data_IF_242035250890
#
_entry.id   IF_242035250890
#
_cell.length_a   1.000
_cell.length_b   1.000
_cell.length_c   1.000
_cell.angle_alpha   90.00
_cell.angle_beta   90.00
_cell.angle_gamma   90.00
#
_symmetry.space_group_name_H-M   'P 1'
#
loop_
_entity.id
_entity.type
_entity.pdbx_description
1 polymer ?
#
# COMPACT_ATOMS: atom_id res chain seq x y z
N UNK A 1 -21.65 22.43 1.19
CA UNK A 1 -21.47 21.03 0.49
C UNK A 1 -21.15 20.37 1.33
N UNK A 2 -22.37 19.10 1.21
CA UNK A 2 -22.90 18.55 2.59
C UNK A 2 -21.58 17.24 2.00
N UNK A 3 -21.10 16.40 2.81
CA UNK A 3 -20.28 15.52 2.02
C UNK A 3 -21.49 14.17 1.43
N UNK A 4 -21.41 13.60 0.22
CA UNK A 4 -22.61 13.03 -0.44
C UNK A 4 -21.69 11.52 0.17
N UNK A 5 -22.15 11.27 1.17
CA UNK A 5 -21.65 9.95 1.91
C UNK A 5 -23.13 8.65 2.22
N UNK A 6 -23.11 7.40 2.33
CA UNK A 6 -23.95 6.20 2.39
C UNK A 6 -23.12 5.44 3.76
N UNK A 7 -23.83 5.27 4.53
CA UNK A 7 -23.56 4.55 5.31
C UNK A 7 -24.08 2.67 5.20
N UNK A 8 -23.34 1.99 4.81
CA UNK A 8 -23.27 0.49 4.80
C UNK A 8 -23.54 -0.65 5.93
N UNK A 9 -22.79 -2.16 5.58
CA UNK A 9 -22.83 -3.20 6.60
C UNK A 9 -21.92 -2.47 7.95
N UNK A 10 -22.03 -2.62 8.89
CA UNK A 10 -21.67 -2.89 10.20
C UNK A 10 -20.68 -1.31 10.21
N UNK A 11 -21.95 -0.35 10.01
CA UNK A 11 -21.28 1.90 10.07
C UNK A 11 -20.63 1.72 8.94
N UNK A 12 -19.64 0.93 8.10
CA UNK A 12 -18.72 1.36 6.98
C UNK A 12 -19.25 2.91 6.56
N UNK A 13 -18.73 3.65 6.56
CA UNK A 13 -18.96 5.07 5.47
C UNK A 13 -18.15 5.11 3.93
N UNK A 14 -19.11 5.22 2.92
CA UNK A 14 -18.67 5.39 1.58
C UNK A 14 -19.20 6.59 1.21
N UNK A 15 -18.40 7.06 0.34
CA UNK A 15 -18.25 8.21 -0.69
C UNK A 15 -18.98 7.53 -1.79
N UNK A 16 -19.60 8.62 -2.02
CA UNK A 16 -20.75 8.44 -3.38
C UNK A 16 -20.62 9.90 -4.22
N UNK A 17 -20.13 9.67 -5.63
CA UNK A 17 -19.21 10.68 -6.43
C UNK A 17 -20.58 11.53 -6.43
N UNK A 18 -19.98 12.93 -6.78
CA UNK A 18 -21.03 14.26 -6.84
C UNK A 18 -21.71 14.08 -8.30
N UNK A 19 -21.51 13.25 -9.16
CA UNK A 19 -22.62 12.95 -10.38
C UNK A 19 -23.99 12.46 -9.66
N UNK A 20 -24.02 11.77 -8.82
CA UNK A 20 -25.17 11.17 -7.75
C UNK A 20 -26.10 12.15 -7.21
N UNK A 21 -27.20 12.08 -7.11
CA UNK A 21 -27.89 12.68 -5.75
C UNK A 21 -28.54 11.54 -4.70
N UNK A 22 -28.08 12.03 -3.41
CA UNK A 22 -28.13 10.68 -2.21
C UNK A 22 -29.51 12.05 -1.19
N UNK A 23 -30.29 10.83 -1.25
CA UNK A 23 -31.24 11.73 -0.02
C UNK A 23 -31.28 11.43 0.93
N UNK A 24 -31.16 12.32 2.00
CA UNK A 24 -30.76 12.30 3.27
C UNK A 24 -31.79 11.36 4.14
N UNK A 25 -31.58 10.28 4.92
CA UNK A 25 -32.81 9.51 5.05
C UNK A 25 -33.33 8.24 4.25
N UNK A 26 -33.16 8.47 3.09
CA UNK A 26 -33.72 7.55 2.13
C UNK A 26 -33.03 6.26 2.49
N UNK A 27 -33.21 4.95 2.14
CA UNK A 27 -32.45 3.92 2.03
C UNK A 27 -32.92 3.19 0.33
N UNK A 28 -31.45 2.86 -0.49
CA UNK A 28 -31.39 2.50 -1.58
C UNK A 28 -30.59 1.34 -1.85
N UNK A 29 -30.56 0.98 -2.87
CA UNK A 29 -28.95 -0.28 -3.42
C UNK A 29 -27.31 0.43 -3.74
N UNK A 30 -26.92 0.33 -3.47
CA UNK A 30 -25.65 0.52 -3.56
C UNK A 30 -24.96 -0.56 -3.57
N UNK A 31 -23.68 -0.38 -5.02
CA UNK A 31 -22.73 -1.16 -5.39
C UNK A 31 -21.77 -0.51 -4.94
N UNK A 32 -20.77 -1.11 -4.07
CA UNK A 32 -19.34 -0.84 -3.51
C UNK A 32 -17.95 -1.09 -4.61
N UNK A 33 -18.12 -0.10 -5.54
CA UNK A 33 -17.16 -0.20 -6.56
C UNK A 33 -15.48 0.33 -6.25
N UNK A 34 -15.22 0.71 -4.97
CA UNK A 34 -13.83 0.50 -4.34
C UNK A 34 -14.00 0.39 -2.69
N UNK A 35 -13.68 -1.08 -2.45
CA UNK A 35 -13.79 -0.90 -1.11
C UNK A 35 -12.86 -0.11 0.05
N UNK A 36 -12.95 0.54 1.19
CA UNK A 36 -12.19 1.19 1.87
C UNK A 36 -10.39 0.51 1.94
N UNK A 37 -9.47 1.28 1.90
CA UNK A 37 -8.27 0.94 2.14
C UNK A 37 -7.36 1.55 2.70
N UNK A 38 -6.99 1.19 4.21
CA UNK A 38 -5.78 1.97 4.72
C UNK A 38 -7.24 3.31 5.20
N UNK A 39 -6.59 4.19 5.20
CA UNK A 39 -7.90 5.45 5.85
C UNK A 39 -8.39 5.94 4.78
N UNK A 40 -8.30 5.34 3.31
CA UNK A 40 -9.07 5.81 2.04
C UNK A 40 -10.16 5.29 2.43
N UNK A 41 -11.42 5.60 2.19
CA UNK A 41 -12.60 5.75 1.78
C UNK A 41 -13.27 4.91 1.06
N UNK A 42 -13.76 3.88 1.20
CA UNK A 42 -14.61 3.45 0.08
C UNK A 42 -15.59 4.26 -0.67
N UNK A 43 -15.61 4.06 -2.06
CA UNK A 43 -16.11 4.38 -3.14
C UNK A 43 -18.09 3.52 -3.26
N UNK A 44 -19.22 3.79 -3.19
CA UNK A 44 -20.71 3.36 -3.32
C UNK A 44 -21.03 3.99 -4.81
N UNK A 45 -21.61 3.29 -5.68
CA UNK A 45 -22.68 4.08 -6.69
C UNK A 45 -24.01 3.23 -6.15
N UNK A 46 -25.16 4.16 -6.59
CA UNK A 46 -26.34 3.64 -6.74
C UNK A 46 -26.69 2.68 -7.98
N UNK A 47 -25.62 2.40 -9.10
CA UNK A 47 -25.95 1.49 -9.85
C UNK A 47 -25.22 0.01 -9.42
N UNK A 48 -26.37 -1.16 -9.59
CA UNK A 48 -26.90 -2.42 -9.13
C UNK A 48 -25.52 -3.10 -10.15
N UNK A 49 -24.40 -3.88 -9.94
CA UNK A 49 -23.46 -4.77 -10.59
C UNK A 49 -23.23 -5.94 -9.97
N UNK A 50 -23.60 -6.78 -11.18
CA UNK A 50 -23.59 -8.07 -10.73
C UNK A 50 -22.81 -9.09 -11.34
N UNK A 51 -21.68 -9.65 -11.12
CA UNK A 51 -20.60 -9.88 -11.51
C UNK A 51 -20.44 -11.58 -11.98
N UNK A 52 -19.91 -12.16 -13.11
CA UNK A 52 -19.92 -13.12 -13.59
C UNK A 52 -18.69 -13.50 -14.11
N UNK A 53 -18.74 -14.79 -14.41
CA UNK A 53 -16.71 -15.21 -15.13
C UNK A 53 -16.71 -14.87 -16.16
N UNK A 54 -17.68 -14.55 -17.25
CA UNK A 54 -17.33 -14.00 -18.52
C UNK A 54 -17.96 -12.29 -18.79
N UNK A 55 -19.08 -12.05 -18.00
CA UNK A 55 -19.76 -11.13 -18.24
C UNK A 55 -19.98 -10.51 -16.85
N UNK A 56 -20.21 -9.08 -16.90
CA UNK A 56 -20.84 -8.16 -15.81
C UNK A 56 -22.07 -7.88 -16.43
N UNK A 57 -22.82 -8.07 -15.36
CA UNK A 57 -24.89 -6.92 -15.77
C UNK A 57 -24.17 -5.74 -14.46
N UNK A 58 -25.00 -4.58 -15.75
CA UNK A 58 -25.10 -3.12 -14.71
C UNK A 58 -25.94 -2.51 -15.28
N UNK A 59 -26.66 -1.26 -14.17
CA UNK A 59 -27.60 -0.50 -14.38
C UNK A 59 -27.34 0.83 -15.08
N UNK A 60 -26.08 0.40 -15.79
CA UNK A 60 -25.70 1.71 -16.93
C UNK A 60 -25.84 2.05 -18.30
N UNK A 61 -27.23 1.57 -18.52
CA UNK A 61 -27.88 1.65 -19.89
C UNK A 61 -26.54 0.69 -21.12
N UNK A 62 -24.79 0.74 -20.95
CA UNK A 62 -24.22 0.90 -21.96
C UNK A 62 -23.58 -0.87 -22.22
N UNK A 63 -23.19 -0.84 -23.20
CA UNK A 63 -22.33 -1.79 -23.63
C UNK A 63 -20.73 -1.60 -23.92
N UNK A 64 -20.10 -2.72 -22.73
CA UNK A 64 -18.68 -2.34 -22.81
C UNK A 64 -18.02 -3.58 -22.79
N UNK A 65 -16.57 -3.09 -22.66
CA UNK A 65 -15.66 -4.77 -23.11
C UNK A 65 -14.25 -4.16 -22.30
N UNK A 66 -13.83 -5.39 -21.61
CA UNK A 66 -12.50 -5.43 -21.29
C UNK A 66 -11.72 -5.22 -22.27
N UNK A 67 -10.47 -3.75 -21.96
CA UNK A 67 -9.40 -3.16 -22.32
C UNK A 67 -8.66 -4.65 -22.98
N UNK A 68 -8.69 -5.63 -22.76
CA UNK A 68 -7.34 -7.08 -23.00
C UNK A 68 -8.19 -7.89 -23.76
N UNK A 69 -9.55 -7.20 -24.56
CA UNK A 69 -10.04 -8.22 -25.78
C UNK A 69 -9.67 -7.44 -26.95
N UNK A 70 -9.06 -8.09 -27.69
CA UNK A 70 -8.82 -7.18 -28.84
C UNK A 70 -10.23 -7.20 -29.66
N UNK A 71 -9.79 -6.05 -30.82
CA UNK A 71 -10.71 -5.19 -31.99
C UNK A 71 -11.66 -6.27 -32.37
N UNK A 72 -10.98 -7.52 -32.98
CA UNK A 72 -11.63 -8.70 -33.85
C UNK A 72 -12.77 -9.28 -32.84
N UNK A 73 -12.41 -9.62 -31.94
CA UNK A 73 -13.37 -10.01 -31.01
C UNK A 73 -14.47 -9.45 -30.42
N UNK A 74 -14.30 -8.14 -30.41
CA UNK A 74 -15.03 -7.38 -29.63
C UNK A 74 -16.37 -7.01 -30.98
N UNK A 75 -15.91 -7.07 -32.07
CA UNK A 75 -16.93 -6.78 -33.31
C UNK A 75 -18.32 -8.05 -33.21
N UNK A 76 -17.34 -9.49 -32.63
CA UNK A 76 -18.38 -10.50 -32.38
C UNK A 76 -18.92 -10.39 -31.41
N UNK A 77 -18.58 -9.85 -30.67
CA UNK A 77 -19.30 -9.64 -28.76
C UNK A 77 -20.52 -8.73 -29.15
N UNK A 78 -20.43 -7.33 -29.87
CA UNK A 78 -21.13 -6.59 -29.92
C UNK A 78 -22.31 -7.14 -30.91
N UNK A 79 -21.99 -7.63 -32.09
CA UNK A 79 -22.92 -8.40 -33.04
C UNK A 79 -24.07 -9.32 -31.81
N UNK A 80 -23.06 -10.13 -31.17
CA UNK A 80 -23.56 -10.86 -30.24
C UNK A 80 -24.48 -10.02 -29.38
N UNK A 81 -24.15 -8.88 -28.61
CA UNK A 81 -24.96 -8.01 -27.32
C UNK A 81 -26.58 -7.75 -28.33
N UNK A 82 -26.31 -7.22 -29.32
CA UNK A 82 -27.31 -6.93 -30.26
C UNK A 82 -28.55 -7.80 -30.42
N UNK A 83 -28.09 -8.63 -31.15
CA UNK A 83 -29.10 -9.80 -31.19
C UNK A 83 -29.54 -10.83 -30.49
N UNK A 84 -28.50 -11.78 -29.63
CA UNK A 84 -29.00 -12.62 -28.69
C UNK A 84 -28.89 -11.94 -26.88
N UNK A 85 -28.54 -11.08 -26.84
CA UNK A 85 -27.84 -10.70 -25.57
C UNK A 85 -28.74 -8.96 -25.25
N UNK A 86 -29.76 -9.16 -26.33
CA UNK A 86 -30.31 -7.26 -26.23
C UNK A 86 -31.14 -6.76 -24.89
N UNK A 87 -32.12 -7.95 -24.65
CA UNK A 87 -32.40 -7.73 -22.94
C UNK A 87 -31.81 -7.47 -22.19
N UNK A 88 -30.97 -8.00 -21.50
CA UNK A 88 -29.34 -7.57 -20.98
C UNK A 88 -28.75 -6.37 -20.92
N UNK A 89 -27.98 -6.12 -22.43
CA UNK A 89 -27.50 -5.15 -23.16
C UNK A 89 -28.36 -3.69 -22.83
N UNK A 90 -29.74 -3.66 -22.95
CA UNK A 90 -30.39 -2.65 -22.74
C UNK A 90 -30.28 -2.63 -21.36
N UNK A 91 -30.51 -3.02 -19.96
CA UNK A 91 -29.76 -3.10 -18.45
C UNK A 91 -28.85 -2.61 -18.74
N UNK A 92 -27.19 -3.10 -19.18
CA UNK A 92 -26.10 -2.59 -19.30
C UNK A 92 -25.37 -3.78 -19.36
N UNK A 93 -24.10 -3.96 -20.12
CA UNK A 93 -23.88 -5.39 -20.29
C UNK A 93 -22.01 -5.21 -20.21
N UNK A 94 -20.93 -5.58 -19.72
CA UNK A 94 -19.77 -5.75 -19.72
C UNK A 94 -18.97 -6.75 -19.82
N UNK A 95 -18.01 -6.49 -21.25
CA UNK A 95 -17.83 -8.43 -21.72
C UNK A 95 -16.67 -8.61 -20.79
N UNK A 96 -16.06 -9.21 -20.04
CA UNK A 96 -14.31 -10.04 -19.48
C UNK A 96 -13.88 -10.53 -20.74
N UNK A 97 -12.63 -10.32 -19.77
CA UNK A 97 -11.30 -10.80 -20.60
C UNK A 97 -11.46 -12.56 -21.52
N UNK A 98 -12.36 -13.07 -20.31
CA UNK A 98 -12.28 -13.96 -20.67
C UNK A 98 -13.46 -14.71 -21.35
N UNK A 99 -14.68 -13.78 -22.24
CA UNK A 99 -15.45 -13.45 -23.15
C UNK A 99 -15.08 -14.38 -24.19
N UNK A 100 -13.57 -13.21 -24.48
CA UNK A 100 -13.14 -13.73 -25.81
C UNK A 100 -12.86 -15.31 -25.90
N UNK A 101 -13.17 -16.42 -24.95
CA UNK A 101 -12.46 -17.45 -25.39
C UNK A 101 -13.98 -18.48 -25.11
N UNK A 102 -15.01 -17.69 -24.75
CA UNK A 102 -16.57 -18.47 -24.57
C UNK A 102 -17.23 -18.28 -25.88
N UNK A 103 -18.42 -19.56 -25.78
CA UNK A 103 -18.86 -19.55 -26.90
C UNK A 103 -20.28 -18.71 -26.67
N UNK A 104 -21.07 -18.71 -27.59
CA UNK A 104 -22.30 -17.40 -27.42
C UNK A 104 -23.53 -18.29 -26.16
N UNK A 105 -23.27 -20.06 -25.81
CA UNK A 105 -24.28 -20.22 -25.20
C UNK A 105 -23.89 -20.21 -24.02
N UNK A 106 -22.85 -20.59 -23.59
CA UNK A 106 -22.14 -20.00 -22.18
C UNK A 106 -22.53 -18.64 -21.98
N UNK A 107 -22.17 -17.42 -22.61
CA UNK A 107 -22.18 -16.41 -22.44
C UNK A 107 -23.75 -16.06 -22.57
N UNK A 108 -24.41 -16.30 -23.31
CA UNK A 108 -26.12 -16.55 -22.95
C UNK A 108 -26.57 -16.55 -21.80
N UNK A 109 -26.20 -18.04 -21.38
CA UNK A 109 -26.44 -18.23 -20.19
C UNK A 109 -26.24 -18.00 -19.02
N UNK A 110 -24.77 -17.65 -18.82
CA UNK A 110 -24.62 -16.57 -17.62
C UNK A 110 -24.95 -15.47 -17.48
N UNK A 111 -25.53 -14.61 -18.62
CA UNK A 111 -26.15 -13.46 -18.82
C UNK A 111 -27.16 -13.25 -18.05
N UNK A 112 -28.22 -14.86 -18.07
CA UNK A 112 -29.47 -14.65 -18.08
C UNK A 112 -29.27 -14.93 -16.51
N UNK A 113 -28.73 -15.88 -15.76
CA UNK A 113 -28.05 -16.36 -14.54
C UNK A 113 -28.17 -14.65 -13.81
N UNK A 114 -27.15 -14.30 -14.18
CA UNK A 114 -26.77 -12.83 -13.33
C UNK A 114 -28.00 -11.82 -13.83
N UNK A 115 -28.80 -12.07 -14.90
CA UNK A 115 -30.45 -10.93 -14.47
C UNK A 115 -30.65 -11.72 -13.88
N UNK A 116 -31.50 -12.51 -13.32
CA UNK A 116 -32.17 -13.03 -12.34
C UNK A 116 -31.52 -12.71 -10.91
N UNK A 117 -30.41 -12.71 -11.21
CA UNK A 117 -29.49 -12.16 -9.62
C UNK A 117 -29.64 -11.01 -9.43
N UNK A 118 -29.70 -10.23 -10.66
CA UNK A 118 -29.49 -8.44 -10.34
C UNK A 118 -31.12 -8.12 -10.04
N UNK A 119 -32.55 -8.75 -10.68
CA UNK A 119 -33.92 -8.56 -10.08
C UNK A 119 -34.07 -8.64 -9.12
N UNK A 120 -33.39 -10.27 -8.23
CA UNK A 120 -33.02 -10.31 -6.42
C UNK A 120 -32.51 -8.73 -5.90
N UNK A 121 -31.70 -8.48 -6.59
CA UNK A 121 -30.80 -7.71 -5.53
C UNK A 121 -31.16 -5.96 -5.73
N UNK A 122 -31.92 -5.80 -6.55
CA UNK A 122 -32.82 -4.54 -7.03
C UNK A 122 -34.22 -4.06 -6.08
N UNK A 123 -34.38 -5.61 -5.94
CA UNK A 123 -35.83 -5.30 -4.70
C UNK A 123 -35.40 -4.45 -3.41
N UNK A 124 -34.04 -5.10 -2.74
CA UNK A 124 -33.33 -4.33 -1.83
C UNK A 124 -33.31 -5.26 -0.88
N UNK A 125 -33.11 -4.69 0.56
CA UNK A 125 -33.08 -5.34 1.96
C UNK A 125 -33.19 -4.17 2.63
N UNK A 126 -32.85 -4.77 3.95
CA UNK A 126 -33.12 -4.20 5.45
C UNK A 126 -31.65 -3.30 5.19
N UNK A 127 -31.69 -1.71 5.49
CA UNK A 127 -30.77 -0.77 5.91
C UNK A 127 -29.35 -1.74 6.66
N UNK A 128 -28.41 -1.40 5.53
CA UNK A 128 -27.24 -1.76 6.48
C UNK A 128 -26.84 -3.54 5.69
N UNK A 129 -28.14 -4.05 5.26
CA UNK A 129 -27.55 -5.50 4.50
C UNK A 129 -26.91 -5.71 3.43
N UNK A 130 -26.01 -7.05 3.31
CA UNK A 130 -25.30 -7.21 2.44
C UNK A 130 -26.19 -7.93 1.49
N UNK A 131 -26.46 -7.47 0.40
CA UNK A 131 -27.45 -8.13 -0.49
C UNK A 131 -26.42 -9.21 -1.69
N UNK A 132 -25.39 -8.73 -1.70
CA UNK A 132 -24.58 -9.63 -3.03
C UNK A 132 -22.89 -9.81 -1.92
N UNK A 133 -22.13 -10.78 -2.12
CA UNK A 133 -20.77 -10.59 -1.97
C UNK A 133 -20.15 -10.40 -3.16
N UNK A 134 -19.51 -9.27 -3.20
CA UNK A 134 -18.56 -9.05 -4.75
C UNK A 134 -17.37 -10.08 -4.64
N UNK A 135 -16.02 -9.51 -5.63
CA UNK A 135 -15.20 -10.08 -5.58
C UNK A 135 -14.32 -9.91 -4.11
N UNK A 136 -13.39 -11.17 -3.83
CA UNK A 136 -12.78 -10.37 -2.95
C UNK A 136 -11.31 -9.93 -3.08
N UNK A 137 -11.25 -8.46 -2.60
CA UNK A 137 -9.71 -7.68 -2.54
C UNK A 137 -8.80 -7.56 -1.58
N UNK A 138 -7.98 -7.73 -1.77
CA UNK A 138 -6.54 -8.03 -0.67
C UNK A 138 -5.38 -7.09 -1.09
N UNK A 139 -4.69 -6.52 -0.50
CA UNK A 139 -3.39 -5.45 -0.34
C UNK A 139 -2.73 -6.84 0.38
N UNK A 140 -1.31 -7.25 -0.43
CA UNK A 140 -0.19 -7.83 -0.24
C UNK A 140 0.70 -7.06 -0.41
N UNK A 141 1.41 -6.64 1.08
CA UNK A 141 2.80 -6.21 1.18
C UNK A 141 4.27 -7.42 1.49
N UNK A 142 5.29 -7.15 1.17
CA UNK A 142 6.38 -8.16 0.85
C UNK A 142 7.40 -7.13 1.74
N UNK A 143 7.65 -7.62 2.97
CA UNK A 143 8.83 -7.35 3.74
C UNK A 143 9.88 -8.05 3.80
N UNK A 144 11.09 -7.87 3.50
CA UNK A 144 12.60 -8.53 3.98
C UNK A 144 12.28 -10.10 3.92
N UNK A 145 11.77 -10.05 5.72
CA UNK A 145 11.57 -11.49 5.49
C UNK A 145 10.52 -12.43 4.61
N UNK A 146 9.45 -11.73 4.32
CA UNK A 146 8.49 -12.79 3.05
C UNK A 146 8.88 -12.57 1.80
N UNK A 147 10.20 -11.72 1.51
CA UNK A 147 11.08 -11.86 0.24
C UNK A 147 11.72 -12.61 0.17
N UNK A 148 12.47 -13.10 1.55
CA UNK A 148 13.38 -14.39 1.53
C UNK A 148 12.60 -15.60 1.22
N UNK A 149 11.30 -15.63 1.91
CA UNK A 149 10.64 -16.97 2.08
C UNK A 149 10.29 -16.88 0.37
N UNK A 150 9.91 -15.95 -0.45
CA UNK A 150 9.48 -16.32 -2.43
C UNK A 150 11.27 -17.05 -2.55
N UNK A 151 12.16 -16.02 -2.17
CA UNK A 151 12.96 -16.63 -3.16
C UNK A 151 13.91 -18.35 -2.70
N UNK A 152 13.41 -18.91 -1.38
CA UNK A 152 13.65 -20.27 -0.78
C UNK A 152 12.44 -20.86 -1.83
N UNK A 153 11.00 -20.39 -1.95
CA UNK A 153 10.13 -21.17 -2.41
C UNK A 153 10.66 -21.53 -4.19
N UNK A 154 10.77 -19.99 -4.70
CA UNK A 154 11.77 -20.24 -6.06
C UNK A 154 12.42 -20.91 -6.60
N UNK A 155 13.60 -21.15 -5.29
CA UNK A 155 14.67 -21.82 -4.92
C UNK A 155 14.67 -22.96 -5.17
N UNK A 156 13.58 -23.92 -5.13
CA UNK A 156 12.79 -25.10 -4.85
C UNK A 156 12.58 -25.65 -6.00
N UNK A 157 12.27 -24.62 -7.52
CA UNK A 157 11.86 -25.10 -8.85
C UNK A 157 13.00 -24.78 -9.92
N UNK A 158 13.13 -23.92 -9.92
CA UNK A 158 14.08 -22.59 -10.54
C UNK A 158 15.70 -21.99 -9.36
N UNK A 159 16.50 -22.21 -10.17
CA UNK A 159 18.23 -21.40 -9.36
C UNK A 159 17.99 -20.31 -9.61
N UNK A 160 17.72 -19.75 -7.94
CA UNK A 160 17.33 -18.58 -7.58
C UNK A 160 18.53 -18.00 -6.57
N UNK A 161 19.17 -16.78 -6.90
CA UNK A 161 20.14 -16.38 -5.99
C UNK A 161 19.09 -15.99 -4.20
N UNK A 162 20.60 -15.69 -3.18
CA UNK A 162 19.60 -14.92 -2.32
C UNK A 162 19.82 -13.84 -2.60
N UNK A 163 18.55 -12.87 -1.97
CA UNK A 163 17.98 -11.81 -2.18
C UNK A 163 17.51 -11.10 -3.67
N UNK A 164 16.99 -12.16 -4.64
CA UNK A 164 16.70 -12.23 -5.50
C UNK A 164 15.29 -10.89 -5.77
N UNK A 165 14.38 -11.29 -4.66
CA UNK A 165 13.29 -10.14 -5.23
C UNK A 165 13.75 -9.15 -4.16
N UNK A 166 14.46 -9.39 -3.15
CA UNK A 166 14.99 -7.80 -2.73
C UNK A 166 15.94 -6.98 -3.53
N UNK A 167 16.74 -7.50 -4.37
CA UNK A 167 17.41 -6.62 -5.59
C UNK A 167 16.74 -6.36 -6.63
N UNK A 168 15.26 -7.43 -6.98
CA UNK A 168 14.23 -6.77 -7.76
C UNK A 168 13.72 -5.57 -7.59
N UNK A 169 13.68 -5.27 -6.47
CA UNK A 169 12.72 -4.41 -5.37
C UNK A 169 13.68 -3.33 -5.76
N UNK A 170 15.07 -3.21 -6.23
CA UNK A 170 16.14 -2.04 -6.41
C UNK A 170 16.40 -1.69 -7.98
N UNK A 171 15.31 -2.58 -8.68
CA UNK A 171 15.17 -2.37 -10.27
C UNK A 171 16.36 -3.18 -11.16
N UNK A 172 16.86 -4.61 -10.36
CA UNK A 172 18.08 -5.19 -11.41
C UNK A 172 17.12 -6.02 -11.92
N UNK A 173 16.08 -6.01 -12.62
CA UNK A 173 15.45 -6.56 -13.71
C UNK A 173 16.06 -7.88 -14.63
N UNK A 174 16.63 -7.77 -15.80
CA UNK A 174 17.30 -9.24 -15.97
C UNK A 174 18.39 -9.45 -15.61
N UNK A 175 19.24 -8.39 -15.28
CA UNK A 175 20.57 -8.83 -14.04
C UNK A 175 20.38 -10.09 -13.78
N UNK A 176 19.16 -10.37 -12.60
CA UNK A 176 18.93 -10.85 -11.59
C UNK A 176 18.65 -12.66 -12.51
N UNK A 177 18.30 -12.73 -13.89
CA UNK A 177 18.16 -14.07 -14.54
C UNK A 177 19.79 -14.52 -14.98
N UNK A 178 20.86 -13.66 -14.70
CA UNK A 178 22.18 -13.84 -15.29
C UNK A 178 22.46 -14.66 -13.77
N UNK A 179 22.32 -13.51 -12.91
CA UNK A 179 22.94 -13.94 -11.34
C UNK A 179 22.13 -15.07 -10.89
N UNK A 180 20.81 -15.69 -10.89
CA UNK A 180 20.08 -16.63 -10.68
C UNK A 180 21.07 -18.28 -11.69
N UNK A 181 21.26 -17.95 -12.99
CA UNK A 181 21.51 -18.95 -13.57
C UNK A 181 23.34 -19.07 -12.93
N UNK A 182 23.85 -18.53 -12.60
CA UNK A 182 25.43 -18.23 -12.12
C UNK A 182 25.47 -18.74 -10.99
N UNK A 183 24.48 -18.66 -10.11
CA UNK A 183 24.14 -18.93 -8.66
C UNK A 183 24.96 -18.26 -7.76
N UNK A 184 25.31 -17.17 -8.00
CA UNK A 184 26.32 -16.32 -7.54
C UNK A 184 26.08 -15.39 -6.24
N UNK A 185 26.45 -15.61 -4.93
CA UNK A 185 25.84 -15.13 -4.16
C UNK A 185 26.55 -13.63 -3.75
N UNK A 186 25.97 -12.58 -4.50
CA UNK A 186 26.33 -11.20 -4.22
C UNK A 186 25.74 -9.88 -3.93
N UNK A 187 24.66 -10.27 -2.75
CA UNK A 187 23.82 -9.58 -2.14
C UNK A 187 24.30 -8.77 -1.04
N UNK A 188 25.11 -8.94 -0.39
CA UNK A 188 25.08 -8.29 0.59
C UNK A 188 26.10 -6.56 -0.59
N UNK A 189 26.83 -7.12 -1.16
CA UNK A 189 28.14 -6.64 -1.92
C UNK A 189 27.04 -6.02 -2.89
N UNK A 190 26.11 -6.33 -3.03
CA UNK A 190 24.75 -5.66 -4.78
C UNK A 190 24.36 -4.32 -3.47
N UNK A 191 24.28 -4.32 -2.04
CA UNK A 191 23.07 -3.96 -1.81
C UNK A 191 23.65 -2.87 -1.17
N UNK A 192 24.94 -2.89 -0.46
CA UNK A 192 26.02 -1.51 -0.40
C UNK A 192 26.42 -0.90 -1.40
N UNK A 193 26.94 -1.82 -2.44
CA UNK A 193 27.00 -1.47 -3.77
C UNK A 193 25.84 0.21 -4.09
N UNK A 194 24.80 -0.42 -4.02
CA UNK A 194 24.00 0.24 -4.77
C UNK A 194 23.30 1.26 -3.28
N UNK A 195 23.68 1.48 -2.66
CA UNK A 195 23.55 2.22 -0.86
C UNK A 195 24.55 3.36 -0.88
N UNK A 196 24.67 3.57 -2.03
CA UNK A 196 25.90 5.27 -2.16
C UNK A 196 25.22 6.24 -2.78
N UNK A 197 26.05 7.09 -2.54
CA UNK A 197 25.56 8.79 -2.93
C UNK A 197 24.03 9.45 -2.48
N UNK A 198 23.27 9.63 -3.76
CA UNK A 198 21.87 9.59 -3.60
C UNK A 198 20.94 8.54 -3.14
N UNK A 199 20.04 8.52 -2.25
CA UNK A 199 19.29 7.11 -1.77
C UNK A 199 18.59 7.77 -1.17
N UNK A 200 16.73 7.16 -2.20
CA UNK A 200 15.38 7.11 -1.71
C UNK A 200 14.73 6.37 -0.19
N UNK A 201 14.89 6.84 0.44
CA UNK A 201 13.66 6.29 1.86
C UNK A 201 12.34 6.01 1.24
N UNK A 202 11.88 4.77 0.75
CA UNK A 202 10.03 4.56 0.98
C UNK A 202 10.09 3.42 2.10
N UNK A 203 9.02 4.49 2.22
CA UNK A 203 8.35 4.31 3.85
C UNK A 203 6.91 3.86 3.18
N UNK A 204 6.33 2.80 3.08
CA UNK A 204 5.48 1.96 2.97
C UNK A 204 4.29 1.80 3.80
N UNK A 205 3.35 2.48 3.46
CA UNK A 205 2.40 2.07 4.60
C UNK A 205 1.72 0.99 4.49
N UNK A 206 0.96 -0.11 5.31
CA UNK A 206 0.28 -1.73 5.33
C UNK A 206 -0.68 -1.35 4.45
N UNK A 207 -1.45 -0.46 3.74
CA UNK A 207 -2.24 -0.12 3.10
C UNK A 207 -1.93 0.40 1.39
N UNK A 208 -0.31 0.18 1.55
CA UNK A 208 0.19 0.42 -0.08
C UNK A 208 0.73 1.71 -0.25
N UNK A 209 0.28 2.80 0.13
CA UNK A 209 0.70 3.81 0.16
C UNK A 209 2.34 4.34 0.35
N UNK A 210 2.94 5.03 -0.50
CA UNK A 210 4.59 5.20 -0.15
C UNK A 210 4.82 6.85 -0.17
N UNK A 211 5.42 6.98 1.35
CA UNK A 211 5.83 8.27 1.46
C UNK A 211 7.30 8.04 0.83
N UNK A 212 7.98 9.19 -0.02
CA UNK A 212 9.09 8.95 -0.34
C UNK A 212 9.85 10.32 0.09
N UNK A 213 11.04 9.77 0.92
CA UNK A 213 12.26 10.77 0.98
C UNK A 213 13.68 10.69 0.77
N UNK A 214 13.96 11.97 0.05
CA UNK A 214 15.59 11.58 -0.65
C UNK A 214 16.37 12.09 0.21
N UNK A 215 17.44 11.20 0.46
CA UNK A 215 18.70 12.00 1.06
C UNK A 215 20.03 11.03 0.92
N UNK A 216 20.94 11.85 1.21
CA UNK A 216 22.19 11.77 0.65
C UNK A 216 22.86 10.63 1.83
N UNK A 217 23.88 9.57 1.59
CA UNK A 217 24.86 8.73 2.27
C UNK A 217 25.51 8.85 2.92
N UNK A 218 25.55 9.84 4.04
CA UNK A 218 26.77 10.39 5.00
C UNK A 218 27.99 9.53 5.56
N UNK A 219 27.37 8.33 5.88
CA UNK A 219 28.19 7.41 6.48
C UNK A 219 27.76 6.00 5.77
N UNK A 220 28.22 4.72 5.89
CA UNK A 220 27.77 3.61 5.90
C UNK A 220 29.10 2.77 6.45
N UNK A 221 28.59 1.47 7.35
CA UNK A 221 29.12 0.73 7.72
C UNK A 221 28.34 -0.50 7.82
N UNK A 222 28.60 -1.87 7.59
CA UNK A 222 28.20 -2.87 7.74
C UNK A 222 27.13 -3.27 8.56
N UNK A 223 26.84 -2.40 9.44
CA UNK A 223 26.07 -2.76 10.43
C UNK A 223 24.77 -1.90 10.19
N UNK A 224 25.67 -0.49 10.00
CA UNK A 224 24.28 0.69 9.49
C UNK A 224 24.59 2.05 8.79
N UNK A 225 23.60 2.30 7.48
CA UNK A 225 23.35 3.25 7.24
C UNK A 225 23.27 4.65 7.47
N UNK A 226 23.72 6.22 7.43
CA UNK A 226 23.53 7.12 7.98
C UNK A 226 23.23 7.99 6.07
N UNK A 227 22.02 8.64 6.37
CA UNK A 227 21.50 9.69 5.18
C UNK A 227 21.46 10.40 5.86
N UNK A 228 21.61 11.79 5.31
CA UNK A 228 21.35 13.02 5.50
C UNK A 228 20.55 13.72 4.30
N UNK A 229 19.13 14.60 5.02
CA UNK A 229 18.31 15.36 4.46
C UNK A 229 17.73 16.23 4.80
N UNK A 230 17.85 17.33 4.07
CA UNK A 230 17.38 18.73 3.94
C UNK A 230 15.82 18.88 4.68
N UNK A 231 15.16 19.82 5.50
CA UNK A 231 14.29 19.61 5.84
C UNK A 231 13.09 20.63 4.89
N UNK A 232 11.95 20.86 4.68
CA UNK A 232 11.66 21.69 4.44
C UNK A 232 10.77 22.77 4.96
N UNK A 233 11.09 23.87 4.89
CA UNK A 233 10.97 24.70 5.80
C UNK A 233 9.09 25.08 5.38
N UNK A 234 8.78 25.54 6.85
CA UNK A 234 7.62 25.66 7.30
C UNK A 234 6.56 24.68 7.53
N UNK A 235 6.83 23.58 7.81
CA UNK A 235 6.26 22.30 8.32
C UNK A 235 6.39 22.41 9.57
N UNK A 236 5.49 21.47 10.92
CA UNK A 236 6.05 21.32 12.03
C UNK A 236 6.74 19.66 12.41
N UNK A 237 7.10 19.47 13.26
CA UNK A 237 7.33 18.31 13.61
C UNK A 237 6.58 17.77 14.83
N UNK A 238 5.24 17.70 14.79
CA UNK A 238 4.28 17.40 15.48
C UNK A 238 4.92 17.25 16.46
N UNK A 239 5.12 15.61 16.63
CA UNK A 239 5.60 15.07 18.00
C UNK A 239 6.71 15.70 18.75
N UNK A 240 7.19 16.51 18.59
CA UNK A 240 8.13 17.50 19.38
C UNK A 240 7.60 18.58 19.23
N UNK A 241 6.33 19.59 18.82
CA UNK A 241 5.78 20.92 18.57
C UNK A 241 7.04 21.98 17.90
N UNK A 242 8.19 21.52 16.94
CA UNK A 242 9.00 22.36 16.80
C UNK A 242 8.65 22.53 15.25
N UNK A 243 8.86 24.37 15.09
CA UNK A 243 8.52 24.61 13.52
C UNK A 243 9.92 24.41 12.93
N UNK A 244 9.90 23.70 11.52
CA UNK A 244 10.71 23.74 10.92
C UNK A 244 11.41 25.03 9.79
N UNK A 245 12.71 25.74 10.72
CA UNK A 245 13.25 26.59 9.66
C UNK A 245 14.23 26.35 8.57
N UNK A 246 14.66 27.24 7.83
CA UNK A 246 15.55 27.23 6.53
C UNK A 246 16.91 26.91 7.25
N UNK A 247 17.64 25.53 6.64
CA UNK A 247 18.76 25.05 6.64
C UNK A 247 18.71 23.68 7.53
N UNK A 248 17.27 23.17 8.14
CA UNK A 248 17.23 21.97 9.06
C UNK A 248 17.56 20.88 8.94
N UNK A 249 18.10 20.04 9.01
CA UNK A 249 18.50 18.89 8.48
C UNK A 249 17.63 17.47 9.21
N UNK A 250 17.82 16.00 9.23
CA UNK A 250 17.75 14.86 9.29
C UNK A 250 18.74 14.26 9.23
N UNK A 251 19.56 13.27 10.18
CA UNK A 251 19.99 12.35 9.95
C UNK A 251 19.53 10.93 10.47
N UNK A 252 19.39 10.34 9.46
CA UNK A 252 18.81 9.04 9.25
C UNK A 252 19.36 7.74 9.72
N UNK A 253 19.49 6.78 10.43
CA UNK A 253 20.34 5.40 10.73
C UNK A 253 19.58 4.24 10.29
N UNK A 254 19.71 3.62 9.37
CA UNK A 254 19.25 2.85 8.67
C UNK A 254 19.96 1.29 9.51
N UNK A 255 19.50 0.93 10.23
CA UNK A 255 20.37 -0.51 10.80
C UNK A 255 20.16 -1.14 9.41
N UNK A 256 21.56 -2.36 9.37
CA UNK A 256 21.32 -3.60 8.59
C UNK A 256 20.25 -4.85 8.70
N UNK A 257 19.73 -4.97 10.05
CA UNK A 257 19.36 -5.41 10.86
C UNK A 257 18.55 -5.00 12.35
N UNK A 258 17.00 -4.91 11.95
CA UNK A 258 15.90 -5.46 13.57
C UNK A 258 14.96 -4.30 12.65
N UNK A 259 13.76 -3.95 13.68
CA UNK A 259 12.88 -3.43 13.20
C UNK A 259 12.33 -2.44 13.03
N UNK A 260 13.64 -1.15 12.51
CA UNK A 260 13.74 0.47 13.12
C UNK A 260 14.28 0.92 12.39
N UNK A 261 13.71 2.36 12.34
CA UNK A 261 14.72 3.36 11.64
C UNK A 261 14.96 4.77 12.71
N UNK A 262 15.98 5.39 12.70
CA UNK A 262 16.23 6.68 13.98
C UNK A 262 16.27 7.77 13.16
N UNK A 263 15.78 8.69 13.08
CA UNK A 263 15.72 10.30 12.53
C UNK A 263 15.54 10.83 13.53
N UNK A 264 16.78 11.80 13.63
CA UNK A 264 17.29 12.29 14.84
C UNK A 264 17.74 14.19 13.59
N UNK A 265 16.83 14.96 14.16
CA UNK A 265 16.57 16.21 13.63
C UNK A 265 17.64 17.38 14.17
N UNK A 266 18.16 18.25 13.51
CA UNK A 266 19.11 19.34 13.62
C UNK A 266 18.83 20.45 13.02
N UNK A 267 18.87 21.33 13.44
CA UNK A 267 18.88 23.09 13.14
C UNK A 267 19.81 23.19 12.20
N UNK A 268 20.20 24.33 11.41
CA UNK A 268 21.07 24.65 10.26
C UNK A 268 22.32 24.83 11.50
N UNK A 269 22.51 25.09 12.29
CA UNK A 269 24.01 25.10 12.76
C UNK A 269 24.57 24.07 13.41
N UNK A 270 23.24 22.92 13.41
CA UNK A 270 23.88 21.55 14.05
C UNK A 270 23.29 21.12 15.03
N UNK A 271 22.94 21.84 15.92
CA UNK A 271 21.85 22.00 17.42
C UNK A 271 20.87 21.02 17.34
N UNK A 272 20.70 19.70 17.80
CA UNK A 272 19.97 18.92 18.13
C UNK A 272 18.24 19.00 18.42
N UNK A 273 17.74 19.05 18.07
CA UNK A 273 16.06 19.25 18.09
C UNK A 273 15.33 18.18 18.57
N UNK A 274 15.40 17.08 18.67
CA UNK A 274 14.63 15.54 18.79
C UNK A 274 15.54 14.58 17.86
N UNK A 275 14.68 13.31 18.17
CA UNK A 275 14.58 12.31 17.69
C UNK A 275 13.02 11.48 17.14
N UNK A 276 13.16 11.16 16.29
CA UNK A 276 12.00 9.96 15.96
C UNK A 276 12.41 8.71 15.78
N UNK A 277 11.83 7.62 16.48
CA UNK A 277 12.27 6.28 16.06
C UNK A 277 11.01 5.84 15.32
N UNK A 278 11.12 5.21 13.91
CA UNK A 278 9.95 4.66 13.67
C UNK A 278 10.32 3.35 13.67
N UNK A 279 9.11 2.60 13.59
CA UNK A 279 9.17 0.83 14.13
C UNK A 279 8.55 0.39 12.86
N UNK A 280 9.56 -0.18 12.29
CA UNK A 280 8.83 -0.56 10.87
C UNK A 280 9.38 -2.39 10.57
N UNK A 281 9.00 -2.75 9.25
CA UNK A 281 9.78 -4.44 8.83
C UNK A 281 11.18 -3.99 8.58
N UNK A 282 11.79 -4.80 8.73
CA UNK A 282 13.22 -4.81 8.75
C UNK A 282 13.38 -4.39 7.73
N UNK A 283 14.79 -2.99 7.65
CA UNK A 283 14.84 -2.13 6.49
C UNK A 283 15.72 -2.74 5.09
N UNK A 284 15.60 -3.12 3.82
CA UNK A 284 16.18 -3.82 3.01
C UNK A 284 16.93 -2.50 2.37
N UNK A 285 18.37 -2.41 2.26
CA UNK A 285 19.33 -1.50 2.11
C UNK A 285 19.85 -1.22 0.01
N UNK A 286 19.96 -0.67 -0.55
CA UNK A 286 20.31 -0.43 -1.55
C UNK A 286 19.86 1.05 -2.04
N UNK A 287 19.70 1.43 -3.84
CA UNK A 287 19.43 2.65 -3.68
C UNK A 287 18.10 3.42 -3.21
N UNK A 288 17.29 2.46 -3.48
CA UNK A 288 15.97 2.56 -2.39
C UNK A 288 16.05 1.90 -1.06
N UNK A 289 16.03 2.72 0.01
CA UNK A 289 15.40 1.90 1.56
C UNK A 289 14.44 1.82 1.68
N UNK A 290 13.92 0.30 1.44
CA UNK A 290 12.53 -0.11 1.73
C UNK A 290 12.33 -0.91 2.99
N UNK A 291 11.06 -0.14 3.32
CA UNK A 291 10.72 -0.71 4.54
C UNK A 291 9.10 -0.64 4.70
N UNK A 292 7.90 -1.49 5.58
CA UNK A 292 6.89 -1.47 5.73
C UNK A 292 6.84 -0.79 7.24
N UNK A 293 5.89 0.53 7.17
CA UNK A 293 5.74 0.80 8.50
C UNK A 293 4.78 -0.04 9.30
N UNK A 294 4.93 0.23 10.13
CA UNK A 294 4.35 -0.58 12.29
C UNK A 294 3.42 0.61 12.36
N UNK A 295 3.18 1.53 11.95
CA UNK A 295 2.19 2.50 12.61
C UNK A 295 2.74 3.11 13.59
N UNK A 296 3.88 2.78 14.44
CA UNK A 296 4.08 3.34 15.98
C UNK A 296 4.99 3.53 15.74
N UNK A 297 5.36 5.17 15.92
CA UNK A 297 6.69 5.78 16.65
C UNK A 297 7.15 6.23 17.88
N UNK A 298 8.66 6.05 17.98
CA UNK A 298 8.55 7.05 19.46
C UNK A 298 9.31 7.76 19.04
N UNK A 299 8.95 9.28 20.16
CA UNK A 299 9.51 10.72 19.52
C UNK A 299 10.24 10.45 21.35
N UNK A 300 11.59 11.69 20.83
CA UNK A 300 12.02 11.98 22.03
C UNK A 300 12.95 13.68 22.44
N UNK A 301 12.10 13.76 22.89
CA UNK A 301 13.01 15.66 23.19
C UNK A 301 13.08 15.95 24.91
N UNK A 302 14.31 16.79 24.89
CA UNK A 302 15.12 16.89 26.56
C UNK A 302 14.52 15.87 27.53
N UNK A 303 14.81 14.07 26.67
CA UNK A 303 14.80 13.21 28.21
C UNK A 303 13.60 12.88 27.98
N UNK A 304 12.56 13.29 27.82
CA UNK A 304 11.04 12.66 27.51
C UNK A 304 10.98 11.82 26.57
N UNK A 305 10.01 10.45 26.79
CA UNK A 305 9.98 9.35 25.30
C UNK A 305 8.16 9.60 25.33
N UNK A 306 7.92 9.32 24.32
CA UNK A 306 5.92 9.21 24.24
C UNK A 306 5.92 8.86 22.85
N UNK A 307 5.52 7.65 22.88
CA UNK A 307 4.81 6.56 22.03
C UNK A 307 3.78 7.18 21.00
N UNK A 308 3.40 7.07 19.81
CA UNK A 308 2.68 8.21 19.04
C UNK A 308 1.68 7.11 18.09
N UNK A 309 0.90 7.42 17.63
CA UNK A 309 0.10 6.67 16.82
C UNK A 309 -0.35 5.11 16.66
N UNK A 310 -0.21 4.76 18.36
CA UNK A 310 -0.30 3.21 18.72
C UNK A 310 -2.07 3.17 18.26
N UNK A 311 -2.96 4.13 18.44
CA UNK A 311 -4.28 4.10 18.11
C UNK A 311 -5.01 3.94 16.70
N UNK A 312 -3.99 4.55 16.05
CA UNK A 312 -3.70 3.86 14.64
C UNK A 312 -3.28 2.53 13.99
N UNK A 313 -1.88 1.71 14.71
CA UNK A 313 -1.87 0.31 14.81
C UNK A 313 -3.12 -0.03 14.99
N UNK A 314 -3.75 -0.21 15.99
CA UNK A 314 -4.85 -1.34 16.69
C UNK A 314 -6.00 -1.34 15.97
N UNK A 315 -6.09 -0.02 14.88
CA UNK A 315 -7.45 -0.33 13.63
C UNK A 315 -7.16 -1.13 12.96
N UNK A 316 -5.19 -1.37 12.45
CA UNK A 316 -4.81 -2.29 11.63
C UNK A 316 -4.29 -3.28 12.19
N UNK A 317 -4.20 -4.02 13.23
CA UNK A 317 -2.90 -4.73 13.68
C UNK A 317 -3.20 -6.39 13.56
N UNK A 318 -4.57 -6.66 12.90
CA UNK A 318 -5.27 -8.06 12.51
C UNK A 318 -5.02 -7.88 10.80
N UNK A 319 -4.63 -6.87 9.90
CA UNK A 319 -3.37 -7.05 8.68
C UNK A 319 -2.48 -7.36 8.79
N UNK A 320 -1.77 -7.26 10.28
CA UNK A 320 -0.25 -7.70 10.08
C UNK A 320 -0.12 -9.59 10.78
N UNK A 321 1.13 -9.47 10.11
CA UNK A 321 1.38 -11.09 10.43
C UNK A 321 1.58 -11.27 12.41
N UNK A 322 1.71 -12.07 13.02
CA UNK A 322 1.51 -12.30 14.18
C UNK A 322 2.93 -11.69 14.64
N UNK A 323 3.79 -12.30 13.96
CA UNK A 323 5.25 -11.99 14.17
C UNK A 323 5.75 -9.95 14.12
N UNK A 324 4.75 -9.41 14.08
CA UNK A 324 4.35 -7.78 13.77
C UNK A 324 3.39 -7.36 14.74
N UNK A 325 2.91 -8.10 15.52
CA UNK A 325 1.78 -7.30 16.09
C UNK A 325 2.01 -7.18 17.31
N UNK A 326 3.40 -7.24 17.94
CA UNK A 326 3.53 -6.33 19.30
C UNK A 326 4.63 -5.36 18.42
N UNK A 327 4.56 -4.10 18.24
CA UNK A 327 5.67 -3.14 17.72
C UNK A 327 6.58 -2.31 18.54
N UNK A 328 6.17 -2.34 19.89
CA UNK A 328 6.60 -1.74 21.15
C UNK A 328 7.61 -2.82 21.46
N UNK A 329 7.21 -4.38 21.05
CA UNK A 329 8.14 -5.32 21.61
C UNK A 329 9.45 -5.27 20.60
N UNK A 330 9.06 -5.09 19.03
CA UNK A 330 10.51 -5.22 18.46
C UNK A 330 10.80 -3.41 18.37
N UNK A 331 10.85 -2.52 19.02
CA UNK A 331 11.88 -1.26 19.53
C UNK A 331 12.93 -1.51 20.04
N UNK A 332 14.47 -0.94 19.83
CA UNK A 332 15.61 -1.18 20.62
C UNK A 332 15.06 -0.82 22.33
N UNK A 333 15.92 -1.54 23.05
CA UNK A 333 15.31 -0.96 24.60
C UNK A 333 16.32 0.60 24.72
N UNK A 334 15.48 1.51 25.18
CA UNK A 334 16.23 2.94 25.75
C UNK A 334 16.28 3.35 23.93
N UNK A 335 16.61 4.73 24.40
CA UNK A 335 16.63 5.99 23.98
C UNK A 335 18.08 5.93 22.65
N UNK A 336 17.76 6.15 22.54
CA UNK A 336 18.91 5.70 20.95
C UNK A 336 18.67 7.18 19.62
N UNK A 337 19.88 7.33 18.66
CA UNK A 337 20.12 8.74 18.48
C UNK A 337 20.55 8.29 17.61
N UNK A 338 20.32 9.06 16.03
CA UNK A 338 21.21 8.77 14.90
C UNK A 338 22.30 10.36 15.02
N UNK A 339 23.70 10.10 14.72
CA UNK A 339 24.70 10.85 14.60
C UNK A 339 25.42 10.59 13.24
N UNK A 340 26.13 11.55 12.40
CA UNK A 340 27.36 11.42 11.32
C UNK A 340 27.58 9.74 11.47
N UNK A 341 27.87 9.35 12.66
CA UNK A 341 28.99 7.70 12.85
C UNK A 341 27.76 7.02 12.74
N UNK A 342 26.64 6.79 13.39
CA UNK A 342 25.48 5.84 13.33
C UNK A 342 24.73 6.44 14.37
N UNK A 343 24.07 4.92 14.50
CA UNK A 343 23.03 4.92 16.00
C UNK A 343 24.16 4.63 17.29
N UNK A 344 23.96 5.78 18.17
CA UNK A 344 24.00 5.90 19.62
C UNK A 344 23.10 5.61 21.03
N UNK A 345 23.45 5.34 21.82
CA UNK A 345 22.78 5.58 22.96
C UNK A 345 22.72 7.33 23.77
N UNK A 346 24.04 7.76 23.41
CA UNK A 346 24.00 8.61 24.04
C UNK A 346 23.52 10.20 23.22
N UNK A 347 22.75 11.00 24.26
CA UNK A 347 22.16 12.28 23.55
C UNK A 347 22.64 13.02 23.03
N UNK A 348 22.77 14.03 21.44
CA UNK A 348 23.31 14.52 21.23
C UNK A 348 23.42 15.85 21.54
N UNK A 349 24.46 16.85 21.69
CA UNK A 349 24.57 17.98 22.48
C UNK A 349 23.17 19.04 21.80
N UNK A 350 22.56 19.03 23.11
CA UNK A 350 20.97 19.91 22.97
C UNK A 350 21.19 21.33 22.44
N UNK A 351 20.41 22.11 22.18
CA UNK A 351 20.19 23.48 22.12
C UNK A 351 20.16 23.37 23.76
N UNK A 352 21.30 24.73 24.16
CA UNK A 352 20.61 25.33 25.47
C UNK A 352 19.66 25.91 24.99
N UNK A 353 18.85 26.28 25.69
CA UNK A 353 17.69 27.18 25.71
C UNK A 353 18.08 28.73 25.74
#
# INVERSE_FOLDING_TARGET
>A
GGENRVEGPGGLVFEVPSRYVVERGSVSVFTVTKPPVGPSPGVAVPEIVVEGALVELNTTGRVTFSRHIPEGDRVRLRILAETRLRSYASVGLHFKSSARHADEESLAREAEELYRELLKVSQGGPPGSVLRRGSCFAVAMFDKFSKARLDEARGAVVPTIRGHHALRAQGLGRCLDLLDYSGADVYDRAVEYLAQGAVEILHLKPWGDVVRMRGEVVRKTQEVLVARRGLRPGGVLDGLGVRIERGFYALTCVPRSGNYVVHSYYTAEGRYVGTYLNINTEPEWGRRVIYIDLLVDKAYDGGQEKVLDLEEFNKYADSFPERLRDPLGLAPAGKIYCTPEGVTSAPPQSASS
#
